data_IF_913191591612
#
_entry.id   IF_913191591612
#
_cell.length_a   1.000
_cell.length_b   1.000
_cell.length_c   1.000
_cell.angle_alpha   90.00
_cell.angle_beta   90.00
_cell.angle_gamma   90.00
#
_symmetry.space_group_name_H-M   'P 1'
#
loop_
_entity.id
_entity.type
_entity.pdbx_description
1 polymer ?
#
# COMPACT_ATOMS: atom_id res chain seq x y z
N UNK A 1 -11.27 4.49 -1.60
CA UNK A 1 -10.22 5.04 -1.36
C UNK A 1 -10.38 6.11 -2.76
N UNK A 2 -9.22 7.04 -2.82
CA UNK A 2 -9.11 8.11 -3.37
C UNK A 2 -8.25 7.54 -4.30
N UNK A 3 -8.56 7.77 -6.04
CA UNK A 3 -7.51 7.99 -7.19
C UNK A 3 -6.71 7.79 -6.90
N UNK A 4 -5.70 8.87 -6.31
CA UNK A 4 -4.38 9.16 -5.91
C UNK A 4 -3.63 8.03 -5.03
N UNK A 5 -4.12 7.46 -4.45
CA UNK A 5 -3.74 6.23 -2.99
C UNK A 5 -4.29 5.20 -3.56
N UNK A 6 -4.36 4.77 -4.86
CA UNK A 6 -4.23 3.27 -5.91
C UNK A 6 -2.76 3.14 -6.28
N UNK A 7 -2.22 4.25 -6.75
CA UNK A 7 -0.57 4.70 -6.59
C UNK A 7 0.08 3.85 -5.83
N UNK A 8 -0.20 3.92 -4.42
CA UNK A 8 0.58 3.25 -3.64
C UNK A 8 0.71 1.73 -3.95
N UNK A 9 -0.14 1.08 -4.07
CA UNK A 9 -0.21 -0.29 -4.63
C UNK A 9 0.76 -0.74 -5.62
N UNK A 10 1.56 0.15 -6.31
CA UNK A 10 2.31 -0.01 -7.56
C UNK A 10 4.18 -0.40 -6.83
N UNK A 11 4.31 0.43 -5.76
CA UNK A 11 5.53 0.00 -5.31
C UNK A 11 5.53 -1.65 -4.61
N UNK A 12 4.77 -2.31 -3.93
CA UNK A 12 5.40 -3.64 -3.93
C UNK A 12 5.59 -4.66 -5.05
N UNK A 13 5.01 -4.05 -6.53
CA UNK A 13 4.78 -4.88 -7.62
C UNK A 13 6.46 -4.21 -8.23
N UNK A 14 6.56 -3.13 -8.06
CA UNK A 14 8.25 -2.57 -8.29
C UNK A 14 9.22 -3.42 -7.58
N UNK A 15 8.96 -3.23 -6.17
CA UNK A 15 10.45 -4.00 -5.37
C UNK A 15 10.16 -5.72 -6.01
N UNK A 16 8.82 -6.05 -6.10
CA UNK A 16 9.09 -7.66 -6.63
C UNK A 16 9.68 -8.08 -7.69
N UNK A 17 9.51 -6.93 -8.80
CA UNK A 17 10.31 -7.03 -10.04
C UNK A 17 12.03 -6.71 -9.87
N UNK A 18 12.39 -5.56 -8.87
CA UNK A 18 13.72 -5.55 -8.60
C UNK A 18 14.79 -6.46 -8.16
N UNK A 19 13.38 -6.67 -7.43
CA UNK A 19 14.18 -7.91 -5.94
C UNK A 19 14.20 -9.23 -7.05
N UNK A 20 13.27 -10.13 -8.21
CA UNK A 20 13.72 -10.86 -8.72
C UNK A 20 14.35 -10.38 -10.33
N UNK A 21 14.36 -9.65 -10.78
CA UNK A 21 15.56 -9.14 -11.58
C UNK A 21 17.23 -9.45 -10.88
N UNK A 22 17.44 -9.09 -9.83
CA UNK A 22 18.31 -8.96 -8.58
C UNK A 22 18.88 -10.44 -8.97
N UNK A 23 18.29 -10.89 -7.94
CA UNK A 23 18.41 -12.69 -7.89
C UNK A 23 18.66 -13.03 -9.65
N UNK A 24 18.39 -12.79 -10.10
CA UNK A 24 18.65 -13.33 -11.75
C UNK A 24 19.97 -13.10 -12.06
N UNK A 25 20.01 -11.75 -12.03
CA UNK A 25 21.45 -11.28 -12.16
C UNK A 25 22.13 -11.55 -11.67
N UNK A 26 22.32 -12.30 -10.18
CA UNK A 26 23.21 -12.75 -9.01
C UNK A 26 23.06 -14.50 -9.57
N UNK A 27 22.68 -14.85 -10.47
CA UNK A 27 22.71 -16.49 -10.73
C UNK A 27 21.68 -17.42 -9.26
N UNK A 28 21.30 -16.85 -8.19
CA UNK A 28 20.77 -17.16 -6.80
C UNK A 28 19.50 -17.49 -7.14
N UNK A 29 19.03 -18.54 -7.05
CA UNK A 29 17.81 -19.31 -6.91
C UNK A 29 16.83 -18.24 -6.68
N UNK A 30 15.73 -18.26 -7.63
CA UNK A 30 14.74 -17.31 -7.28
C UNK A 30 13.90 -17.47 -6.20
N UNK A 31 13.79 -16.94 -5.41
CA UNK A 31 13.12 -17.32 -3.96
C UNK A 31 11.55 -16.78 -3.96
N UNK A 32 10.89 -17.45 -5.00
CA UNK A 32 8.71 -16.80 -5.37
C UNK A 32 8.31 -16.80 -4.36
N UNK A 33 8.18 -18.13 -3.40
CA UNK A 33 7.82 -17.51 -2.16
C UNK A 33 8.05 -16.67 -1.40
N UNK A 34 8.60 -16.36 -1.06
CA UNK A 34 9.51 -15.47 -0.32
C UNK A 34 9.39 -13.73 -1.20
N UNK A 35 9.17 -13.73 -2.42
CA UNK A 35 9.48 -12.76 -2.97
C UNK A 35 7.67 -12.33 -3.09
N UNK A 36 7.15 -13.21 -3.52
CA UNK A 36 5.43 -13.14 -3.57
C UNK A 36 4.97 -12.78 -2.10
N UNK A 37 5.43 -13.55 -1.02
CA UNK A 37 4.77 -13.46 0.27
C UNK A 37 5.19 -11.57 1.27
N UNK A 38 6.48 -11.07 0.74
CA UNK A 38 6.78 -10.16 1.14
C UNK A 38 5.70 -8.88 0.18
N UNK A 39 5.37 -8.77 -1.05
CA UNK A 39 4.49 -8.41 -1.73
C UNK A 39 3.34 -8.21 -1.55
N UNK A 40 2.65 -9.12 -1.21
CA UNK A 40 1.29 -9.64 -0.65
C UNK A 40 1.10 -8.93 0.76
N UNK A 41 2.20 -9.38 1.56
CA UNK A 41 2.28 -8.81 3.20
C UNK A 41 2.38 -6.91 3.21
N UNK A 42 3.18 -6.40 2.01
CA UNK A 42 3.05 -5.28 1.90
C UNK A 42 1.96 -4.36 1.40
N UNK A 43 1.65 -4.63 0.54
CA UNK A 43 -0.04 -4.62 0.19
C UNK A 43 -0.83 -4.66 1.11
N UNK A 44 -1.23 -5.68 1.79
CA UNK A 44 -2.29 -5.35 3.03
C UNK A 44 -1.59 -4.51 4.00
N UNK A 45 -0.32 -3.93 4.45
CA UNK A 45 0.23 -2.88 5.18
C UNK A 45 -0.35 -1.64 4.66
N UNK A 46 0.09 -1.54 3.24
CA UNK A 46 0.06 -0.32 2.28
C UNK A 46 -1.80 -0.02 2.75
N UNK A 47 -2.66 -1.30 2.52
CA UNK A 47 -3.94 -1.27 2.38
C UNK A 47 -4.86 -0.67 3.78
N UNK A 48 -4.22 -1.32 5.28
CA UNK A 48 -4.23 -1.13 6.66
C UNK A 48 -3.85 0.44 6.59
N UNK A 49 -2.90 1.16 6.13
CA UNK A 49 -2.87 2.47 6.35
C UNK A 49 -3.57 3.56 5.86
N UNK A 50 -4.03 3.42 4.19
CA UNK A 50 -4.59 3.95 3.73
C UNK A 50 -6.02 3.60 4.40
N UNK A 51 -6.70 2.68 5.23
CA UNK A 51 -8.13 2.39 5.30
C UNK A 51 -7.72 3.26 6.71
N UNK A 52 -7.19 3.56 7.72
CA UNK A 52 -6.80 4.18 8.90
C UNK A 52 -7.10 5.91 8.32
N UNK A 53 -5.93 6.41 7.53
CA UNK A 53 -5.99 7.50 7.25
C UNK A 53 -7.61 8.14 6.44
N UNK A 54 -8.55 7.29 5.95
CA UNK A 54 -9.27 7.40 5.74
C UNK A 54 -10.81 7.34 6.89
N UNK A 55 -10.40 6.42 7.56
CA UNK A 55 -11.09 6.67 8.73
C UNK A 55 -10.86 7.49 9.60
N UNK A 56 -9.41 8.21 9.77
CA UNK A 56 -9.23 9.83 10.52
C UNK A 56 -9.81 10.48 9.94
N UNK A 57 -10.20 11.05 8.77
CA UNK A 57 -10.99 12.08 8.07
C UNK A 57 -12.19 11.98 8.74
N UNK A 58 -12.78 11.09 8.90
CA UNK A 58 -14.38 10.81 8.62
C UNK A 58 -14.67 11.55 9.97
N UNK A 59 -13.90 11.74 11.29
CA UNK A 59 -14.58 12.15 12.41
C UNK A 59 -14.30 13.84 12.36
N UNK A 60 -12.96 14.06 11.63
CA UNK A 60 -13.08 15.30 11.27
C UNK A 60 -14.04 16.40 10.12
N UNK A 61 -14.38 15.44 9.29
CA UNK A 61 -15.82 16.43 8.71
C UNK A 61 -16.99 16.52 9.77
N UNK A 62 -16.89 15.51 10.41
CA UNK A 62 -18.66 15.90 11.43
C UNK A 62 -18.27 17.25 11.81
N UNK A 63 -17.47 17.38 12.99
CA UNK A 63 -17.06 18.39 13.59
C UNK A 63 -17.66 19.59 12.69
N UNK A 64 -16.80 19.48 11.40
CA UNK A 64 -16.94 20.91 10.01
C UNK A 64 -18.45 21.12 9.92
N UNK A 65 -18.86 19.94 9.78
CA UNK A 65 -20.19 20.03 9.32
C UNK A 65 -21.38 20.79 10.34
N UNK A 66 -21.08 20.27 11.77
CA UNK A 66 -22.16 20.89 12.54
C UNK A 66 -21.96 22.60 12.92
N UNK A 67 -20.78 23.28 12.65
CA UNK A 67 -20.33 24.23 12.67
C UNK A 67 -20.51 25.23 11.58
N UNK A 68 -21.35 24.50 10.21
CA UNK A 68 -21.90 25.39 10.02
C UNK A 68 -23.23 25.08 9.53
N UNK A 69 -23.90 24.81 10.22
CA UNK A 69 -25.24 24.66 10.50
C UNK A 69 -25.75 25.11 11.97
N UNK A 70 -24.90 25.45 12.96
CA UNK A 70 -24.80 26.88 13.63
C UNK A 70 -24.56 28.22 13.23
#
# INVERSE_FOLDING_TARGET
MRRNQVGYFIYPFLYFIVRTMNQWRKHEPIAWGENVTMMVITMVIIYFFVWMWNWSKKPYQWRKKNNKET
#
